data_IF_229458104143
#
_entry.id   IF_229458104143
#
_cell.length_a   1.000
_cell.length_b   1.000
_cell.length_c   1.000
_cell.angle_alpha   90.00
_cell.angle_beta   90.00
_cell.angle_gamma   90.00
#
_symmetry.space_group_name_H-M   'P 1'
#
loop_
_entity.id
_entity.type
_entity.pdbx_description
1 polymer ?
#
# COMPACT_ATOMS: atom_id res chain seq x y z
N UNK A 1 -20.31 -49.45 1.10
CA UNK A 1 -20.13 -48.26 -0.03
C UNK A 1 -20.60 -46.56 1.24
N UNK A 2 -19.44 -46.07 1.28
CA UNK A 2 -19.54 -44.70 2.01
C UNK A 2 -19.56 -44.02 1.16
N UNK A 3 -21.20 -43.12 1.29
CA UNK A 3 -21.38 -42.10 0.47
C UNK A 3 -20.49 -40.64 1.16
N UNK A 4 -19.81 -40.06 0.56
CA UNK A 4 -18.79 -38.66 0.69
C UNK A 4 -19.54 -37.85 0.07
N UNK A 5 -20.74 -37.24 1.26
CA UNK A 5 -21.32 -36.17 0.65
C UNK A 5 -19.96 -35.27 1.10
N UNK A 6 -20.11 -34.55 -0.32
CA UNK A 6 -18.91 -33.03 0.07
C UNK A 6 -20.21 -31.68 0.78
N UNK A 7 -19.61 -31.70 1.90
CA UNK A 7 -19.91 -30.22 2.55
C UNK A 7 -19.94 -29.08 1.82
N UNK A 8 -21.15 -28.85 1.11
CA UNK A 8 -21.52 -27.96 0.02
C UNK A 8 -21.61 -26.38 1.62
N UNK A 9 -20.29 -25.76 1.43
CA UNK A 9 -20.13 -24.81 2.15
C UNK A 9 -21.24 -23.22 1.83
N UNK A 10 -22.95 -23.26 2.30
CA UNK A 10 -23.60 -22.45 1.61
C UNK A 10 -23.12 -20.76 1.87
N UNK A 11 -23.23 -20.01 0.80
CA UNK A 11 -23.13 -18.73 0.72
C UNK A 11 -23.81 -18.08 2.00
N UNK A 12 -23.54 -17.16 2.75
CA UNK A 12 -24.23 -16.75 4.34
C UNK A 12 -25.54 -16.40 2.95
N UNK A 13 -26.26 -16.15 3.90
CA UNK A 13 -27.62 -15.69 3.91
C UNK A 13 -27.26 -14.35 3.24
N UNK A 14 -26.25 -13.57 3.89
CA UNK A 14 -26.41 -11.75 3.57
C UNK A 14 -25.46 -12.23 2.31
N UNK A 15 -24.86 -13.09 1.44
CA UNK A 15 -24.50 -12.87 0.14
C UNK A 15 -25.25 -13.04 -0.82
N UNK A 16 -26.52 -13.72 -0.78
CA UNK A 16 -27.45 -13.90 -1.22
C UNK A 16 -28.34 -13.03 -1.56
N UNK A 17 -28.69 -12.13 -0.41
CA UNK A 17 -28.91 -10.69 -0.35
C UNK A 17 -28.89 -9.44 -0.91
N UNK A 18 -27.25 -9.43 -0.73
CA UNK A 18 -26.30 -8.32 -1.68
C UNK A 18 -26.75 -8.01 -2.73
N UNK A 19 -27.00 -6.60 -2.96
CA UNK A 19 -27.32 -6.08 -4.75
C UNK A 19 -25.99 -6.66 -5.07
N UNK A 20 -25.85 -6.48 -6.62
CA UNK A 20 -24.65 -5.53 -7.22
C UNK A 20 -23.84 -4.27 -7.06
N UNK A 21 -24.78 -3.76 -6.88
CA UNK A 21 -24.06 -2.56 -6.25
C UNK A 21 -23.46 -2.21 -4.75
N UNK A 22 -24.05 -3.34 -4.05
CA UNK A 22 -23.34 -3.33 -2.47
C UNK A 22 -22.14 -4.13 -2.97
N UNK A 23 -22.21 -5.30 -3.57
CA UNK A 23 -20.81 -6.29 -4.03
C UNK A 23 -19.63 -4.92 -4.83
N UNK A 24 -20.05 -4.30 -5.46
CA UNK A 24 -19.25 -3.37 -6.25
C UNK A 24 -19.29 -2.53 -4.84
N UNK A 25 -19.65 -1.73 -4.34
CA UNK A 25 -19.19 -0.83 -3.05
C UNK A 25 -18.67 -1.65 -2.04
N UNK A 26 -18.52 -2.66 -1.88
CA UNK A 26 -17.37 -3.37 -0.85
C UNK A 26 -16.29 -3.41 -1.58
N UNK A 27 -16.64 -3.52 -2.99
CA UNK A 27 -14.58 -3.62 -3.50
C UNK A 27 -13.71 -2.02 -3.76
N UNK A 28 -15.07 -1.30 -3.59
CA UNK A 28 -14.60 0.14 -3.56
C UNK A 28 -13.06 0.05 -2.23
N UNK A 29 -12.20 0.74 -2.60
CA UNK A 29 -11.06 1.29 -1.73
C UNK A 29 -11.43 2.30 -0.96
N UNK A 30 -11.94 1.85 0.66
CA UNK A 30 -12.79 2.99 1.50
C UNK A 30 -11.16 3.44 2.19
N UNK A 31 -11.34 4.93 2.62
CA UNK A 31 -9.76 5.72 2.68
C UNK A 31 -10.85 5.23 4.82
N UNK A 32 -9.99 5.16 5.44
CA UNK A 32 -10.34 4.95 7.12
C UNK A 32 -8.95 5.40 7.96
N UNK A 33 -9.54 6.45 8.68
CA UNK A 33 -8.44 7.11 9.96
C UNK A 33 -7.96 6.41 11.07
N UNK A 34 -6.90 5.35 11.06
CA UNK A 34 -6.30 4.56 11.45
C UNK A 34 -5.00 5.49 12.48
N UNK A 35 -4.90 4.97 14.19
CA UNK A 35 -4.28 5.70 14.92
C UNK A 35 -3.04 5.53 14.15
N UNK A 36 -2.04 6.15 14.31
CA UNK A 36 -0.37 6.29 14.10
C UNK A 36 0.27 5.57 14.64
N UNK A 37 -0.13 4.97 16.27
CA UNK A 37 0.35 4.35 16.99
C UNK A 37 -0.06 2.39 16.18
N UNK A 38 -1.12 2.30 15.70
CA UNK A 38 -1.15 1.24 14.62
C UNK A 38 -0.29 1.00 13.96
N UNK A 39 0.17 1.95 12.91
CA UNK A 39 0.79 2.03 11.69
C UNK A 39 2.42 1.47 11.75
N UNK A 40 2.58 0.48 11.46
CA UNK A 40 4.00 0.09 11.55
C UNK A 40 4.82 0.27 10.19
N UNK A 41 6.07 0.90 10.18
CA UNK A 41 6.90 0.86 9.33
C UNK A 41 7.24 -0.87 8.16
N UNK A 42 7.01 -1.01 7.37
CA UNK A 42 7.25 -2.10 6.20
C UNK A 42 8.94 -2.73 6.42
N UNK A 43 8.76 -3.72 6.79
CA UNK A 43 10.12 -4.23 7.34
C UNK A 43 11.16 -4.13 6.06
N UNK A 44 12.38 -3.89 6.65
CA UNK A 44 13.72 -3.78 5.38
C UNK A 44 13.10 -2.17 4.23
N UNK A 45 12.39 -1.56 4.67
CA UNK A 45 11.94 -0.60 3.68
C UNK A 45 13.10 0.29 3.48
N UNK A 46 13.60 0.34 2.36
CA UNK A 46 14.79 0.55 1.53
C UNK A 46 15.14 2.29 1.71
N UNK A 47 13.92 2.91 1.79
CA UNK A 47 13.82 4.54 1.64
C UNK A 47 14.11 4.89 2.95
N UNK A 48 14.86 6.12 3.22
CA UNK A 48 14.73 7.40 4.41
C UNK A 48 13.69 7.92 4.14
N UNK A 49 13.19 8.36 5.68
CA UNK A 49 12.22 9.62 6.00
C UNK A 49 13.66 10.41 6.40
N UNK A 50 13.57 11.91 5.37
CA UNK A 50 14.63 12.96 5.92
C UNK A 50 13.95 14.31 6.61
N UNK A 51 14.20 14.46 7.79
CA UNK A 51 14.46 15.60 8.18
C UNK A 51 14.88 16.86 7.29
N UNK A 52 14.54 17.19 6.14
CA UNK A 52 14.50 18.21 5.45
C UNK A 52 13.37 19.66 5.76
N UNK A 53 13.74 20.57 4.73
CA UNK A 53 12.80 21.65 4.51
C UNK A 53 11.69 21.18 3.85
N UNK A 54 11.35 20.55 2.70
CA UNK A 54 10.45 20.14 1.94
C UNK A 54 9.76 18.82 3.39
N UNK A 55 9.96 18.40 3.83
CA UNK A 55 9.49 17.76 5.23
C UNK A 55 8.46 18.67 6.50
N UNK A 56 9.24 19.92 6.44
CA UNK A 56 8.59 21.05 7.47
C UNK A 56 7.82 21.84 6.53
N UNK A 57 7.87 21.93 5.31
CA UNK A 57 6.37 21.69 4.19
C UNK A 57 5.40 21.19 4.26
N UNK A 58 5.93 19.98 4.38
CA UNK A 58 4.82 18.85 4.60
C UNK A 58 4.02 19.15 5.61
N UNK A 59 5.08 19.17 7.29
CA UNK A 59 4.00 19.28 8.13
C UNK A 59 3.16 20.38 8.10
N UNK A 60 3.89 21.64 7.56
CA UNK A 60 2.90 23.06 8.07
C UNK A 60 1.39 22.48 7.00
N UNK A 61 1.48 21.99 5.68
CA UNK A 61 0.59 21.83 4.96
C UNK A 61 -0.68 20.46 5.44
N UNK A 62 0.52 19.88 6.66
CA UNK A 62 -0.37 18.53 7.24
C UNK A 62 -1.27 19.31 8.72
N UNK A 63 -0.76 20.35 8.92
CA UNK A 63 -1.39 20.78 10.05
C UNK A 63 -2.29 21.98 9.86
N UNK A 64 -2.45 22.48 8.55
CA UNK A 64 -3.27 23.19 8.22
C UNK A 64 -4.98 22.84 7.11
N UNK A 65 -4.39 21.85 6.54
CA UNK A 65 -5.48 21.05 6.15
C UNK A 65 -5.62 19.30 6.56
N UNK A 66 -5.12 19.13 7.38
CA UNK A 66 -5.08 17.51 7.30
C UNK A 66 -4.16 16.76 5.95
N UNK A 67 -4.23 15.44 6.08
CA UNK A 67 -3.53 14.47 4.81
C UNK A 67 -4.66 14.64 4.28
N UNK A 68 -4.41 14.87 2.64
CA UNK A 68 -5.25 15.03 1.79
C UNK A 68 -4.86 13.90 0.87
N UNK A 69 -4.02 13.65 0.43
CA UNK A 69 -3.99 12.32 0.03
C UNK A 69 -3.55 11.13 1.07
N UNK A 70 -4.49 10.34 1.03
CA UNK A 70 -4.23 8.59 1.61
C UNK A 70 -2.81 7.75 1.65
N UNK A 71 -2.72 6.81 2.57
CA UNK A 71 -1.49 6.19 2.78
C UNK A 71 -2.12 5.35 2.42
N UNK A 72 -1.38 4.37 1.79
CA UNK A 72 -1.90 2.39 1.54
C UNK A 72 -1.12 1.90 2.77
N UNK A 73 -1.71 0.81 3.37
CA UNK A 73 -1.04 0.07 3.99
C UNK A 73 -2.02 -1.45 4.29
N UNK A 74 -1.19 -2.44 4.55
CA UNK A 74 -1.75 -3.77 4.72
C UNK A 74 -2.05 -4.24 6.17
N UNK A 75 -2.86 -5.19 6.31
CA UNK A 75 -2.98 -5.86 7.43
C UNK A 75 -1.75 -6.90 8.07
N UNK A 76 -1.20 -6.42 9.10
CA UNK A 76 -0.21 -7.48 9.36
C UNK A 76 -0.68 -8.49 10.36
N UNK A 77 0.31 -9.42 10.51
CA UNK A 77 0.02 -10.49 11.28
C UNK A 77 0.12 -10.15 13.00
N UNK A 78 -0.40 -10.20 13.65
CA UNK A 78 -0.23 -10.13 15.21
C UNK A 78 -0.50 -8.92 15.44
N UNK A 79 -1.56 -8.00 14.54
CA UNK A 79 -2.66 -6.92 15.11
C UNK A 79 -1.58 -5.53 13.98
N UNK A 80 -2.88 -4.40 14.01
CA UNK A 80 -2.34 -3.67 13.31
C UNK A 80 -1.73 -3.55 11.73
N UNK A 81 -1.43 -2.57 11.20
CA UNK A 81 -1.12 -2.40 10.01
C UNK A 81 0.32 -1.99 9.43
N UNK A 82 0.92 -2.35 8.46
CA UNK A 82 1.87 -2.20 8.03
C UNK A 82 2.17 -1.25 7.02
N UNK A 83 2.87 -0.50 7.06
CA UNK A 83 2.43 1.02 5.75
C UNK A 83 3.63 0.59 4.56
N UNK A 84 2.57 0.89 3.27
CA UNK A 84 3.50 -0.05 2.21
C UNK A 84 3.41 1.38 1.31
N UNK A 85 3.05 2.49 1.56
CA UNK A 85 3.39 3.54 0.68
C UNK A 85 3.17 4.72 1.88
N UNK A 86 3.78 5.74 1.75
CA UNK A 86 3.05 7.03 3.17
C UNK A 86 3.85 7.58 3.95
N UNK A 87 5.05 7.03 3.91
CA UNK A 87 6.08 6.85 5.24
C UNK A 87 6.19 8.36 5.76
N UNK A 88 6.77 9.66 4.86
CA UNK A 88 6.42 10.76 4.55
C UNK A 88 5.01 11.48 5.71
N UNK A 89 4.58 11.17 5.05
CA UNK A 89 3.09 11.56 5.71
C UNK A 89 2.76 11.03 7.01
N UNK A 90 2.97 9.72 7.29
CA UNK A 90 3.06 9.26 8.46
C UNK A 90 3.94 9.99 9.78
N UNK A 91 4.74 10.23 9.55
CA UNK A 91 6.12 11.16 10.16
C UNK A 91 5.78 12.69 10.22
N UNK A 92 5.33 13.19 8.75
CA UNK A 92 4.52 14.61 8.95
C UNK A 92 3.23 14.64 10.06
N UNK A 93 2.74 13.73 10.37
CA UNK A 93 1.63 13.48 11.34
C UNK A 93 2.04 13.45 12.46
N UNK A 94 3.10 12.61 13.15
CA UNK A 94 3.94 12.50 14.15
C UNK A 94 4.27 13.83 14.66
N UNK A 95 5.07 14.85 13.23
CA UNK A 95 5.38 15.73 13.75
C UNK A 95 4.51 16.72 14.14
N UNK A 96 3.21 16.79 13.66
CA UNK A 96 2.22 17.98 13.62
C UNK A 96 1.29 17.75 14.70
N UNK A 97 1.46 16.41 15.68
CA UNK A 97 0.62 16.15 16.65
C UNK A 97 -0.38 15.41 16.17
N UNK A 98 -0.74 14.85 15.18
CA UNK A 98 -1.59 14.30 14.84
C UNK A 98 -1.70 12.64 15.92
N UNK A 99 -3.19 12.30 16.38
CA UNK A 99 -3.00 10.87 16.29
C UNK A 99 -3.36 9.80 15.33
N UNK A 100 -3.87 10.44 13.95
CA UNK A 100 -4.68 9.48 13.15
C UNK A 100 -4.38 9.88 11.63
N UNK A 101 -4.72 9.01 11.11
CA UNK A 101 -4.46 10.01 9.61
C UNK A 101 -5.25 8.99 8.61
N UNK A 102 -5.71 9.14 7.54
CA UNK A 102 -6.52 8.55 6.60
C UNK A 102 -5.31 7.99 5.80
N UNK A 103 -5.80 6.23 5.86
CA UNK A 103 -5.29 5.13 5.21
C UNK A 103 -6.14 4.54 4.00
N UNK A 104 -5.89 3.79 3.36
CA UNK A 104 -6.20 2.91 2.16
C UNK A 104 -5.49 1.47 2.96
N UNK A 105 -7.04 0.98 3.43
CA UNK A 105 -6.06 -0.62 3.98
C UNK A 105 -5.95 -1.60 2.02
N UNK A 106 -5.24 -2.05 2.01
CA UNK A 106 -5.69 -3.46 1.09
C UNK A 106 -4.61 -4.62 1.62
N UNK A 107 -5.61 -5.59 1.30
CA UNK A 107 -5.32 -7.09 1.33
C UNK A 107 -4.15 -8.03 0.28
N UNK A 108 -3.25 -6.98 0.78
CA UNK A 108 -1.54 -7.49 -0.33
C UNK A 108 -0.85 -8.38 0.18
N UNK A 109 -1.03 -9.44 0.08
CA UNK A 109 0.58 -10.48 0.35
C UNK A 109 2.16 -9.45 0.16
N UNK A 110 2.93 -10.08 0.66
CA UNK A 110 4.53 -9.33 1.04
C UNK A 110 5.17 -8.95 0.07
N UNK A 111 4.79 -9.92 -0.93
CA UNK A 111 5.73 -10.16 -1.90
C UNK A 111 4.66 -8.58 -3.41
N UNK A 112 3.92 -8.67 -2.87
CA UNK A 112 2.49 -7.66 -3.93
C UNK A 112 2.98 -6.15 -3.38
N UNK A 113 3.19 -6.47 -1.79
CA UNK A 113 3.64 -4.96 -1.59
C UNK A 113 4.81 -4.83 -1.24
N UNK A 114 6.10 -5.43 -1.81
CA UNK A 114 7.44 -4.37 -1.61
C UNK A 114 7.46 -4.21 -3.17
N UNK A 115 6.52 -4.79 -4.66
CA UNK A 115 7.10 -4.75 -5.58
C UNK A 115 5.74 -3.36 -5.84
N UNK A 116 4.98 -3.03 -4.74
CA UNK A 116 3.79 -1.70 -4.87
C UNK A 116 4.73 -0.74 -4.39
N UNK A 117 5.71 -1.11 -3.35
CA UNK A 117 6.29 -0.01 -2.29
C UNK A 117 7.84 0.69 -2.95
N UNK A 118 8.26 -0.27 -3.83
CA UNK A 118 9.20 -0.05 -4.62
C UNK A 118 8.86 0.81 -5.67
N UNK A 119 7.80 0.65 -6.66
CA UNK A 119 7.43 1.08 -7.51
C UNK A 119 6.89 2.44 -7.58
N UNK A 120 6.16 3.04 -6.31
CA UNK A 120 5.72 4.25 -5.74
C UNK A 120 7.10 5.25 -5.28
N UNK A 121 7.86 4.59 -5.08
CA UNK A 121 8.90 5.32 -4.67
C UNK A 121 10.03 5.52 -5.58
N UNK A 122 10.39 4.57 -6.74
CA UNK A 122 11.23 4.51 -7.45
C UNK A 122 11.05 5.70 -8.77
N UNK A 123 10.48 6.18 -8.57
CA UNK A 123 10.11 8.06 -9.56
C UNK A 123 10.01 9.11 -9.17
N UNK A 124 10.58 9.07 -7.54
CA UNK A 124 11.05 10.06 -6.97
C UNK A 124 12.16 10.76 -7.26
N UNK A 125 12.44 12.22 -7.63
CA UNK A 125 13.53 12.72 -8.21
C UNK A 125 14.68 12.45 -7.36
N UNK A 126 14.59 12.33 -5.76
CA UNK A 126 15.39 12.46 -4.86
C UNK A 126 15.87 11.08 -4.09
N UNK A 127 16.00 10.07 -5.06
CA UNK A 127 16.62 8.80 -4.32
C UNK A 127 17.82 8.91 -4.77
N UNK A 128 18.72 8.50 -3.30
CA UNK A 128 20.31 8.32 -3.53
C UNK A 128 20.79 7.26 -4.52
N UNK A 129 21.37 7.00 -5.06
CA UNK A 129 21.53 6.04 -6.15
C UNK A 129 21.81 4.25 -5.34
N UNK A 130 22.42 4.68 -4.38
CA UNK A 130 22.23 3.61 -3.29
C UNK A 130 21.13 2.84 -2.73
N UNK A 131 20.29 4.02 -2.02
CA UNK A 131 18.47 3.39 -2.01
C UNK A 131 18.04 3.15 -3.18
N UNK A 132 18.36 3.35 -4.25
CA UNK A 132 17.53 2.73 -5.72
C UNK A 132 18.08 1.46 -6.13
N UNK A 133 19.42 1.11 -5.97
CA UNK A 133 20.03 -0.28 -5.80
C UNK A 133 19.45 -1.24 -4.59
N UNK A 134 19.51 -1.06 -3.22
CA UNK A 134 18.89 -1.48 -2.38
C UNK A 134 17.11 -1.76 -2.64
N UNK A 135 16.43 -1.16 -3.50
CA UNK A 135 14.96 -0.98 -3.66
C UNK A 135 14.60 -1.97 -5.52
N UNK A 136 15.97 -2.04 -6.04
CA UNK A 136 15.68 -2.46 -7.18
C UNK A 136 16.66 -4.63 -6.86
N UNK A 137 17.14 -4.43 -5.87
CA UNK A 137 17.44 -5.76 -5.41
C UNK A 137 16.43 -6.54 -4.84
N UNK A 138 16.38 -5.78 -4.14
CA UNK A 138 14.89 -6.09 -3.07
C UNK A 138 13.35 -6.65 -4.32
N UNK A 139 13.69 -5.80 -5.17
CA UNK A 139 12.22 -6.33 -6.46
C UNK A 139 12.66 -7.23 -7.35
N UNK A 140 14.04 -7.32 -7.48
CA UNK A 140 14.25 -8.52 -8.34
C UNK A 140 14.65 -9.88 -7.42
N UNK A 141 14.14 -10.00 -5.99
CA UNK A 141 14.43 -11.24 -5.82
C UNK A 141 13.31 -11.80 -5.26
N UNK A 142 12.56 -11.10 -5.49
CA UNK A 142 10.68 -11.31 -5.37
C UNK A 142 10.22 -11.40 -7.18
N UNK A 143 10.67 -11.03 -7.75
CA UNK A 143 10.83 -11.48 -9.32
C UNK A 143 10.56 -12.47 -9.73
N UNK A 144 11.46 -13.11 -9.49
CA UNK A 144 12.05 -14.42 -9.96
C UNK A 144 11.38 -15.63 -9.47
N UNK A 145 11.04 -15.63 -8.59
CA UNK A 145 10.40 -16.77 -8.08
C UNK A 145 8.16 -16.49 -8.36
N UNK A 146 7.63 -15.01 -8.99
CA UNK A 146 6.64 -15.12 -9.52
C UNK A 146 6.50 -14.65 -10.51
N UNK A 147 5.34 -15.61 -11.42
CA UNK A 147 4.89 -15.76 -12.68
C UNK A 147 3.95 -14.12 -12.42
N UNK A 148 4.53 -12.99 -12.95
CA UNK A 148 3.86 -11.91 -12.76
C UNK A 148 2.11 -12.26 -14.12
N UNK A 149 0.99 -11.72 -13.31
CA UNK A 149 -0.19 -11.65 -14.08
C UNK A 149 -0.01 -10.67 -15.25
N UNK A 150 0.12 -10.89 -16.54
CA UNK A 150 -0.14 -10.50 -17.59
C UNK A 150 -0.37 -9.07 -17.42
N UNK A 151 -1.64 -8.33 -16.94
CA UNK A 151 -2.06 -7.38 -16.74
C UNK A 151 -0.87 -6.07 -15.95
N UNK A 152 0.25 -6.53 -15.98
CA UNK A 152 0.83 -5.36 -15.15
C UNK A 152 1.68 -5.34 -16.54
N UNK A 153 1.95 -6.69 -17.38
CA UNK A 153 3.52 -6.11 -18.31
C UNK A 153 2.92 -5.09 -19.41
N UNK A 154 1.59 -4.17 -19.52
CA UNK A 154 1.00 -4.20 -21.08
C UNK A 154 1.36 -2.02 -20.06
N UNK A 155 1.58 -1.68 -19.24
CA UNK A 155 1.07 -0.50 -18.89
C UNK A 155 2.56 0.13 -18.95
N UNK A 156 4.22 -0.01 -18.74
CA UNK A 156 5.21 0.61 -18.83
C UNK A 156 5.48 0.74 -20.43
N UNK A 157 5.03 0.51 -21.45
CA UNK A 157 5.84 0.52 -22.76
C UNK A 157 5.00 1.53 -24.06
N UNK A 158 4.07 2.25 -23.34
CA UNK A 158 3.07 3.28 -24.49
C UNK A 158 3.57 4.85 -24.08
N UNK A 159 4.94 4.81 -24.11
CA UNK A 159 5.62 6.43 -24.29
C UNK A 159 6.77 6.43 -24.72
N UNK A 160 7.16 6.17 -26.35
CA UNK A 160 7.81 6.93 -26.93
C UNK A 160 7.15 8.12 -27.90
N UNK A 161 7.31 9.22 -27.59
CA UNK A 161 6.91 10.12 -28.92
C UNK A 161 8.40 10.13 -30.00
N UNK A 162 7.36 9.67 -31.25
CA UNK A 162 7.71 9.28 -32.31
C UNK A 162 7.99 11.07 -32.66
N UNK A 163 9.74 11.15 -32.96
CA UNK A 163 10.33 12.41 -32.91
C UNK A 163 9.79 12.79 -34.76
#
# INVERSE_FOLDING_TARGET
MKSSARKVELASAADLFSTEQERQDAKLEKVQNIPLAELYPFPDHPFSVKDDDSMKETVESVKEYGVLIPAIARPREGGGYELVAGHRRKHACELAGLDTMPVIVRDLDRDTAIIFMVDSNIQRENISPMEKAKALKMKMAFTSDTSMPESWMFDGMRSTPSA
#
